data_IF_551344696670
#
_entry.id   IF_551344696670
#
_cell.length_a   1.000
_cell.length_b   1.000
_cell.length_c   1.000
_cell.angle_alpha   90.00
_cell.angle_beta   90.00
_cell.angle_gamma   90.00
#
_symmetry.space_group_name_H-M   'P 1'
#
loop_
_entity.id
_entity.type
_entity.pdbx_description
1 polymer ?
#
# COMPACT_ATOMS: atom_id res chain seq x y z
N UNK A 1 -16.52 24.80 16.46
CA UNK A 1 -16.53 24.19 15.58
C UNK A 1 -16.73 23.02 16.81
N UNK A 2 -17.70 21.92 16.83
CA UNK A 2 -17.88 20.81 17.54
C UNK A 2 -16.98 20.04 17.25
N UNK A 3 -16.14 19.22 17.97
CA UNK A 3 -15.49 17.87 17.87
C UNK A 3 -16.05 16.98 16.83
N UNK A 4 -15.51 16.72 15.62
CA UNK A 4 -16.28 15.45 14.77
C UNK A 4 -15.88 14.34 15.97
N UNK A 5 -17.39 13.83 16.11
CA UNK A 5 -17.72 12.55 16.98
C UNK A 5 -16.36 11.76 16.26
N UNK A 6 -15.79 11.23 17.48
CA UNK A 6 -14.14 10.02 17.01
C UNK A 6 -14.90 8.46 16.86
N UNK A 7 -15.18 8.61 15.65
CA UNK A 7 -16.33 7.12 15.03
C UNK A 7 -14.97 6.18 15.65
N UNK A 8 -15.52 4.72 16.31
CA UNK A 8 -14.21 4.08 16.69
C UNK A 8 -13.89 3.07 14.95
N UNK A 9 -12.40 2.86 15.14
CA UNK A 9 -12.37 1.99 13.67
C UNK A 9 -13.15 0.99 13.55
N UNK A 10 -13.53 0.54 12.42
CA UNK A 10 -14.37 -1.25 12.00
C UNK A 10 -13.08 -2.05 12.57
N UNK A 11 -13.99 -3.24 12.68
CA UNK A 11 -12.74 -4.62 13.08
C UNK A 11 -11.72 -4.66 11.62
N UNK A 12 -10.70 -5.14 12.16
CA UNK A 12 -10.16 -5.42 10.93
C UNK A 12 -10.63 -6.83 10.80
N UNK A 13 -10.74 -7.42 9.62
CA UNK A 13 -11.10 -8.95 9.45
C UNK A 13 -10.32 -9.51 8.07
N UNK A 14 -10.30 -11.01 8.06
CA UNK A 14 -9.68 -11.36 7.35
C UNK A 14 -10.32 -11.37 5.85
N UNK A 15 -11.36 -10.98 5.69
CA UNK A 15 -12.02 -11.21 4.13
C UNK A 15 -12.62 -9.91 3.79
N UNK A 16 -12.67 -9.33 2.78
CA UNK A 16 -13.14 -8.01 2.66
C UNK A 16 -14.57 -7.77 2.68
N UNK A 17 -15.35 -6.99 3.42
CA UNK A 17 -16.04 -6.88 4.20
C UNK A 17 -17.53 -5.84 3.15
N UNK A 18 -16.83 -5.41 2.46
CA UNK A 18 -17.63 -4.32 1.11
C UNK A 18 -16.89 -5.21 -0.08
N UNK A 19 -17.37 -6.64 -0.27
CA UNK A 19 -16.83 -7.14 -1.77
C UNK A 19 -17.17 -6.03 -3.26
N UNK A 20 -16.35 -6.09 -3.91
CA UNK A 20 -16.26 -5.13 -5.19
C UNK A 20 -17.34 -5.77 -6.62
N UNK A 21 -18.60 -5.58 -6.59
CA UNK A 21 -19.05 -6.48 -7.55
C UNK A 21 -18.88 -6.23 -8.84
N UNK A 22 -18.86 -4.84 -9.00
CA UNK A 22 -19.06 -4.05 -10.35
C UNK A 22 -17.09 -3.19 -10.53
N UNK A 23 -15.85 -4.26 -10.54
CA UNK A 23 -14.40 -3.31 -10.49
C UNK A 23 -14.58 -2.19 -11.51
N UNK A 24 -13.87 -1.20 -11.98
CA UNK A 24 -13.38 -0.71 -12.06
C UNK A 24 -11.75 -1.02 -13.43
N UNK A 25 -11.43 -1.47 -12.53
CA UNK A 25 -9.60 -2.24 -12.44
C UNK A 25 -9.14 -3.44 -11.89
N UNK A 26 -9.03 -3.94 -12.70
CA UNK A 26 -8.45 -5.36 -12.29
C UNK A 26 -6.66 -5.38 -11.96
N UNK A 27 -6.22 -6.18 -11.16
CA UNK A 27 -4.52 -5.88 -11.08
C UNK A 27 -4.56 -7.40 -11.04
N UNK A 28 -3.30 -8.07 -10.93
CA UNK A 28 -2.53 -8.94 -9.99
C UNK A 28 -1.48 -8.21 -9.58
N UNK A 29 -1.07 -8.44 -7.34
CA UNK A 29 -0.30 -8.22 -7.37
C UNK A 29 0.45 -9.24 -6.88
N UNK A 30 2.09 -9.72 -7.59
CA UNK A 30 2.52 -10.83 -7.24
C UNK A 30 4.05 -10.46 -6.68
N UNK A 31 4.76 -11.33 -6.42
CA UNK A 31 6.21 -11.28 -5.56
C UNK A 31 6.28 -10.05 -4.85
N UNK A 32 5.26 -9.98 -3.53
CA UNK A 32 5.20 -9.04 -2.72
C UNK A 32 5.66 -8.93 -1.57
N UNK A 33 6.84 -8.00 -1.24
CA UNK A 33 7.35 -7.85 -0.06
C UNK A 33 6.80 -6.83 0.63
N UNK A 34 6.61 -6.46 2.04
CA UNK A 34 6.17 -5.58 3.14
C UNK A 34 7.34 -5.76 3.79
N UNK A 35 7.81 -4.22 4.17
CA UNK A 35 8.76 -4.05 4.76
C UNK A 35 8.35 -2.94 5.75
N UNK A 36 7.92 -3.31 7.53
CA UNK A 36 7.24 -2.23 8.33
C UNK A 36 7.82 -1.94 9.49
N UNK A 37 7.86 -0.84 9.41
CA UNK A 37 8.26 -0.19 10.86
C UNK A 37 7.46 0.49 11.76
N UNK A 38 7.73 0.82 13.41
CA UNK A 38 6.86 1.56 14.14
C UNK A 38 6.89 3.22 14.07
N UNK A 39 6.29 3.98 13.79
CA UNK A 39 6.18 5.42 14.04
C UNK A 39 5.57 6.33 14.88
N UNK A 40 6.06 6.84 15.49
CA UNK A 40 4.97 8.00 16.47
C UNK A 40 3.81 8.17 15.69
N UNK A 41 2.61 7.80 16.35
CA UNK A 41 1.57 8.87 15.47
C UNK A 41 1.43 9.59 14.83
N UNK A 42 1.99 10.65 16.16
CA UNK A 42 1.94 12.54 15.52
C UNK A 42 2.71 12.52 14.15
N UNK A 43 3.73 12.00 13.98
CA UNK A 43 4.90 12.25 13.06
C UNK A 43 4.23 11.65 11.85
N UNK A 44 3.74 10.81 12.04
CA UNK A 44 2.68 9.69 10.71
C UNK A 44 1.27 11.28 10.38
N UNK A 45 0.77 11.15 11.83
CA UNK A 45 -0.57 12.12 11.13
C UNK A 45 -0.10 13.42 10.56
N UNK A 46 1.02 14.14 11.03
CA UNK A 46 0.98 15.73 10.22
C UNK A 46 1.27 15.58 8.42
N UNK A 47 1.43 14.01 7.90
CA UNK A 47 1.48 13.93 6.67
C UNK A 47 0.18 13.55 5.85
N UNK A 48 -0.97 13.23 6.79
CA UNK A 48 -2.50 13.16 6.64
C UNK A 48 -3.18 14.51 6.21
N UNK A 49 -3.98 14.57 5.37
CA UNK A 49 -4.87 15.04 5.10
C UNK A 49 -5.83 15.84 6.06
N UNK A 50 -6.45 16.92 6.31
CA UNK A 50 -7.74 16.85 7.39
C UNK A 50 -8.36 15.99 7.22
N UNK A 51 -9.42 15.58 8.14
CA UNK A 51 -10.40 14.55 7.91
C UNK A 51 -10.10 12.82 8.20
N UNK A 52 -8.87 12.65 7.86
CA UNK A 52 -7.99 10.77 7.93
C UNK A 52 -7.05 10.85 9.37
N UNK A 53 -7.34 10.13 10.22
CA UNK A 53 -6.81 10.31 10.99
C UNK A 53 -5.75 7.85 11.35
N UNK A 54 -4.56 8.84 11.57
CA UNK A 54 -3.44 7.83 11.70
C UNK A 54 -4.22 6.45 12.17
N UNK A 55 -4.41 5.48 11.31
CA UNK A 55 -4.99 4.35 12.23
C UNK A 55 -3.27 3.25 13.06
N UNK A 56 -3.63 3.32 14.30
CA UNK A 56 -2.69 3.00 15.15
C UNK A 56 -2.94 0.87 15.09
N UNK A 57 -1.88 0.43 16.23
CA UNK A 57 -1.85 -0.68 16.69
C UNK A 57 -0.73 -0.52 17.32
N UNK A 58 -1.23 -1.06 18.88
CA UNK A 58 -0.75 -1.13 19.79
C UNK A 58 -0.20 0.31 20.04
N UNK A 59 -0.98 1.30 20.14
CA UNK A 59 -0.07 2.48 20.44
C UNK A 59 0.67 3.27 19.23
N UNK A 60 0.68 2.28 18.75
CA UNK A 60 1.87 3.16 17.24
C UNK A 60 1.61 3.07 15.79
N UNK A 61 1.96 3.90 15.05
CA UNK A 61 1.60 4.05 13.55
C UNK A 61 2.67 3.26 12.80
N UNK A 62 2.24 2.78 11.73
CA UNK A 62 2.52 1.62 10.95
C UNK A 62 3.27 2.27 9.27
N UNK A 63 4.42 2.19 8.98
CA UNK A 63 4.51 3.25 7.62
C UNK A 63 5.26 1.42 7.09
N UNK A 64 5.18 1.20 5.88
CA UNK A 64 4.91 0.36 5.00
C UNK A 64 5.50 0.23 3.85
N UNK A 65 6.81 0.07 3.62
CA UNK A 65 7.80 0.12 2.45
C UNK A 65 7.40 -1.36 1.30
N UNK A 66 6.83 -1.22 0.54
CA UNK A 66 6.26 -2.54 -0.33
C UNK A 66 6.39 -2.78 -1.39
N UNK A 67 7.64 -3.15 -2.02
CA UNK A 67 7.70 -3.29 -3.06
C UNK A 67 6.90 -4.79 -3.89
N UNK A 68 6.48 -4.81 -5.09
CA UNK A 68 6.00 -6.16 -5.97
C UNK A 68 5.94 -5.77 -7.12
N UNK A 69 5.41 -6.82 -7.99
CA UNK A 69 4.72 -6.97 -9.15
C UNK A 69 3.53 -6.91 -9.72
N UNK A 70 3.44 -5.86 -10.43
CA UNK A 70 2.20 -5.28 -10.51
C UNK A 70 1.76 -6.20 -12.09
N UNK A 71 0.78 -6.78 -12.07
CA UNK A 71 0.31 -8.15 -13.39
C UNK A 71 -0.77 -7.89 -13.56
N UNK A 72 -0.76 -8.17 -15.54
CA UNK A 72 -2.03 -7.69 -16.30
C UNK A 72 -3.52 -6.46 -15.32
N UNK A 73 -2.64 -5.92 -15.00
CA UNK A 73 -3.34 -4.37 -15.11
C UNK A 73 -4.56 -3.83 -15.98
N UNK A 74 -5.84 -3.82 -16.07
CA UNK A 74 -6.84 -4.25 -17.21
C UNK A 74 -7.76 -3.71 -16.63
N UNK A 75 -8.72 -2.87 -17.41
CA UNK A 75 -10.34 -2.56 -17.41
C UNK A 75 -10.94 -3.91 -17.49
N UNK A 76 -12.44 -4.27 -17.13
CA UNK A 76 -12.60 -5.51 -16.88
C UNK A 76 -13.45 -5.55 -18.37
N UNK A 77 -13.80 -6.58 -19.12
CA UNK A 77 -13.30 -6.79 -20.09
C UNK A 77 -12.71 -6.43 -21.48
N UNK A 78 -11.14 -6.20 -21.14
CA UNK A 78 -10.58 -6.10 -21.89
C UNK A 78 -9.20 -6.80 -21.62
N UNK A 79 -8.57 -6.96 -22.43
CA UNK A 79 -7.48 -8.10 -22.31
C UNK A 79 -6.55 -7.25 -21.79
N UNK A 80 -5.72 -7.81 -21.00
CA UNK A 80 -4.03 -7.15 -20.76
C UNK A 80 -2.93 -6.93 -21.58
N UNK A 81 -2.72 -5.72 -21.11
CA UNK A 81 -1.43 -4.78 -23.00
C UNK A 81 -0.31 -5.67 -22.46
N UNK A 82 0.20 -6.63 -22.29
CA UNK A 82 1.46 -7.37 -22.09
C UNK A 82 2.22 -6.62 -21.45
N UNK A 83 3.76 -6.16 -21.56
CA UNK A 83 4.30 -5.31 -21.22
C UNK A 83 4.05 -4.22 -20.44
N UNK A 84 2.71 -3.35 -20.84
CA UNK A 84 2.75 -2.35 -20.33
C UNK A 84 1.13 -2.37 -19.18
N UNK A 85 0.73 -3.76 -18.98
CA UNK A 85 -0.05 -3.90 -17.77
C UNK A 85 0.72 -4.55 -16.88
N UNK A 86 2.22 -4.73 -16.99
CA UNK A 86 2.83 -5.47 -16.40
C UNK A 86 4.32 -4.92 -15.95
N UNK A 87 4.87 -4.79 -14.43
CA UNK A 87 5.64 -3.82 -14.21
C UNK A 87 6.48 -3.85 -13.03
N UNK A 88 7.27 -3.81 -12.38
CA UNK A 88 7.41 -3.56 -10.96
C UNK A 88 6.74 -2.34 -9.90
N UNK A 89 6.56 -2.38 -8.99
CA UNK A 89 5.68 -1.21 -8.36
C UNK A 89 6.66 -1.43 -6.77
N UNK A 90 6.63 0.13 -6.20
CA UNK A 90 7.05 0.14 -5.03
C UNK A 90 6.00 1.16 -4.41
N UNK A 91 5.23 0.42 -3.21
CA UNK A 91 4.39 1.52 -2.51
C UNK A 91 5.34 1.57 -1.44
N UNK A 92 5.07 3.00 -1.14
CA UNK A 92 5.20 4.23 0.62
C UNK A 92 3.83 3.66 1.29
N UNK A 93 3.18 3.47 2.32
CA UNK A 93 1.94 3.38 2.85
C UNK A 93 2.07 3.37 3.83
N UNK A 94 1.35 4.08 4.37
CA UNK A 94 0.20 4.22 6.03
C UNK A 94 -0.92 3.34 6.05
N UNK A 95 -1.07 3.41 7.53
CA UNK A 95 -2.73 2.97 7.59
C UNK A 95 -3.73 4.22 8.30
N UNK A 96 -4.87 4.66 7.68
CA UNK A 96 -5.81 5.47 8.31
C UNK A 96 -7.45 4.47 8.00
N UNK A 97 -7.82 5.70 8.96
CA UNK A 97 -9.23 6.03 9.76
C UNK A 97 -9.62 6.90 8.90
N UNK A 98 -10.88 6.68 8.34
CA UNK A 98 -11.90 8.37 7.21
C UNK A 98 -12.37 7.70 8.63
N UNK A 99 -13.58 9.36 8.40
CA UNK A 99 -14.22 10.06 9.18
C UNK A 99 -16.17 9.30 10.05
N UNK A 100 -16.14 8.46 8.82
CA UNK A 100 -16.87 7.10 9.15
C UNK A 100 -16.53 6.07 9.63
N UNK A 101 -15.22 5.92 10.36
CA UNK A 101 -14.43 4.69 10.63
C UNK A 101 -13.83 3.90 9.90
N UNK A 102 -14.02 3.42 9.02
CA UNK A 102 -13.78 2.55 7.76
C UNK A 102 -12.27 3.11 7.32
N UNK A 103 -11.45 1.70 7.35
CA UNK A 103 -9.81 1.76 7.58
C UNK A 103 -9.70 1.21 6.22
N UNK A 104 -8.40 2.59 5.78
CA UNK A 104 -7.52 2.41 4.10
C UNK A 104 -6.19 2.41 4.49
N UNK A 105 -5.63 2.30 3.41
CA UNK A 105 -4.22 2.86 3.07
C UNK A 105 -4.51 3.85 2.95
N UNK A 106 -3.55 4.84 3.40
CA UNK A 106 -3.05 5.95 2.28
C UNK A 106 -1.49 5.72 1.88
N UNK A 107 -1.42 6.31 0.61
CA UNK A 107 0.02 6.16 0.05
C UNK A 107 0.75 7.30 0.22
N UNK A 108 2.05 7.44 0.35
CA UNK A 108 2.75 8.47 0.93
C UNK A 108 3.64 8.76 -0.60
N UNK A 109 3.86 7.53 -1.20
CA UNK A 109 4.69 7.77 -2.62
C UNK A 109 4.05 6.43 -3.03
N UNK A 110 4.27 6.12 -4.72
CA UNK A 110 4.15 5.04 -5.77
C UNK A 110 5.37 5.21 -6.74
N UNK A 111 5.85 4.40 -6.73
CA UNK A 111 7.24 4.47 -7.78
C UNK A 111 7.17 3.15 -8.45
N UNK A 112 6.84 3.61 -9.74
CA UNK A 112 6.85 2.40 -11.29
C UNK A 112 7.76 2.81 -11.84
N UNK A 113 8.01 1.60 -12.48
CA UNK A 113 8.90 1.86 -13.83
C UNK A 113 8.52 2.52 -15.13
N UNK A 114 7.44 2.16 -15.12
CA UNK A 114 6.52 2.63 -16.36
C UNK A 114 5.64 4.17 -16.01
N UNK A 115 5.84 4.94 -17.28
CA UNK A 115 5.26 6.65 -17.11
C UNK A 115 4.30 6.26 -17.41
N UNK A 116 3.21 5.95 -18.29
CA UNK A 116 2.25 6.04 -19.04
C UNK A 116 1.07 5.92 -17.24
N UNK A 117 1.41 4.30 -17.14
CA UNK A 117 0.40 3.98 -16.40
C UNK A 117 0.17 4.68 -14.88
N UNK A 118 1.76 5.72 -14.60
CA UNK A 118 1.62 6.66 -13.69
C UNK A 118 0.99 8.08 -13.99
N UNK A 119 1.09 8.62 -15.00
CA UNK A 119 0.62 9.60 -15.46
C UNK A 119 -1.23 9.38 -15.52
N UNK A 120 -1.58 8.46 -15.95
CA UNK A 120 -2.82 8.21 -16.10
C UNK A 120 -3.55 8.02 -14.55
N UNK A 121 -3.18 7.09 -13.92
CA UNK A 121 -3.90 6.87 -12.29
C UNK A 121 -3.61 8.48 -11.18
N UNK A 122 -2.26 8.88 -11.80
CA UNK A 122 -2.28 10.74 -10.96
C UNK A 122 -2.90 11.43 -11.37
N UNK A 123 -3.79 11.41 -12.63
CA UNK A 123 -4.53 11.79 -13.20
C UNK A 123 -6.27 11.70 -13.36
N UNK A 124 -6.75 10.52 -12.60
CA UNK A 124 -8.01 10.12 -12.14
C UNK A 124 -7.99 9.79 -10.59
N UNK A 125 -6.93 9.35 -9.99
CA UNK A 125 -7.08 8.67 -8.43
C UNK A 125 -6.32 9.81 -8.02
N UNK A 126 -5.31 10.30 -8.12
CA UNK A 126 -4.87 11.61 -7.31
C UNK A 126 -3.63 11.21 -6.40
N UNK A 127 -3.40 9.89 -6.92
CA UNK A 127 -2.23 9.08 -6.20
C UNK A 127 -0.89 9.49 -6.43
N UNK A 128 -0.31 9.71 -5.56
CA UNK A 128 1.30 10.32 -5.42
C UNK A 128 2.20 9.57 -6.34
N UNK A 129 2.38 8.94 -7.51
CA UNK A 129 3.03 8.28 -8.51
C UNK A 129 4.11 9.12 -8.62
N UNK A 130 5.30 8.21 -8.73
CA UNK A 130 6.93 8.62 -9.15
C UNK A 130 7.40 7.79 -10.26
N UNK A 131 8.04 7.98 -10.81
CA UNK A 131 8.93 6.95 -12.21
C UNK A 131 10.29 6.94 -11.88
N UNK A 132 10.49 5.94 -12.37
CA UNK A 132 12.12 5.79 -12.17
C UNK A 132 12.06 3.91 -13.23
N UNK A 133 13.90 3.71 -13.19
CA UNK A 133 13.84 2.43 -13.61
C UNK A 133 14.07 1.38 -12.04
N UNK A 134 13.31 0.52 -12.39
CA UNK A 134 13.03 -0.71 -11.22
C UNK A 134 13.71 -1.84 -11.90
N UNK A 135 13.74 -2.78 -10.88
CA UNK A 135 13.54 -4.65 -11.30
C UNK A 135 13.40 -5.45 -9.49
N UNK A 136 13.46 -6.50 -10.22
CA UNK A 136 12.76 -7.62 -9.35
C UNK A 136 13.59 -8.64 -9.70
N UNK A 137 15.03 -9.08 -9.24
CA UNK A 137 15.37 -10.23 -9.32
C UNK A 137 15.24 -11.50 -8.27
N UNK A 138 15.23 -12.69 -9.09
CA UNK A 138 15.40 -13.32 -8.08
C UNK A 138 16.21 -14.40 -7.95
N UNK A 139 17.42 -14.43 -6.99
CA UNK A 139 18.81 -15.01 -6.85
C UNK A 139 18.80 -16.45 -6.40
N UNK A 140 17.63 -17.00 -5.89
CA UNK A 140 17.51 -18.30 -5.50
C UNK A 140 16.05 -18.74 -5.75
N UNK A 141 15.27 -19.80 -5.39
CA UNK A 141 14.11 -19.91 -4.95
C UNK A 141 13.49 -19.33 -3.93
N UNK A 142 14.54 -19.00 -2.70
CA UNK A 142 13.85 -18.38 -1.27
C UNK A 142 14.74 -17.29 -1.49
N UNK A 143 15.33 -16.53 -2.57
CA UNK A 143 15.71 -14.93 -2.16
C UNK A 143 14.86 -14.14 -3.52
N UNK A 144 14.56 -12.68 -3.04
CA UNK A 144 13.82 -11.97 -4.01
C UNK A 144 15.00 -10.53 -3.63
N UNK A 145 15.43 -9.99 -4.29
CA UNK A 145 15.84 -8.34 -4.76
C UNK A 145 14.58 -7.70 -5.42
N UNK A 146 14.86 -6.36 -4.64
CA UNK A 146 13.59 -5.14 -5.41
C UNK A 146 14.75 -4.21 -5.46
N UNK A 147 14.71 -3.47 -6.73
CA UNK A 147 15.63 -2.26 -6.50
C UNK A 147 14.74 -0.72 -7.42
N UNK A 148 14.63 0.17 -7.18
CA UNK A 148 13.73 1.43 -7.26
C UNK A 148 14.77 2.61 -7.05
N UNK A 149 14.71 3.42 -8.73
CA UNK A 149 15.70 4.06 -8.27
C UNK A 149 14.45 5.76 -9.21
N UNK A 150 14.25 6.60 -8.39
CA UNK A 150 13.46 7.45 -8.84
C UNK A 150 14.06 8.80 -9.36
N UNK A 151 13.05 9.28 -10.96
CA UNK A 151 13.76 10.11 -12.09
C UNK A 151 12.73 11.12 -11.77
N UNK A 152 11.58 11.19 -11.18
CA UNK A 152 10.58 11.88 -11.54
C UNK A 152 9.46 11.47 -10.40
N UNK A 153 9.13 13.01 -9.63
CA UNK A 153 9.37 14.25 -10.00
C UNK A 153 10.31 14.47 -9.55
N UNK A 154 11.02 13.85 -8.43
CA UNK A 154 12.52 14.33 -7.74
C UNK A 154 13.58 13.38 -7.98
N UNK A 155 14.45 13.32 -8.70
CA UNK A 155 15.53 12.56 -8.99
C UNK A 155 16.60 12.27 -7.83
N UNK A 156 16.65 11.42 -7.37
CA UNK A 156 17.42 10.98 -6.16
C UNK A 156 17.09 9.69 -5.36
N UNK A 157 15.74 9.92 -4.46
CA UNK A 157 15.13 8.79 -3.69
C UNK A 157 15.48 7.83 -4.32
N UNK A 158 15.76 6.33 -4.03
CA UNK A 158 16.36 4.84 -4.00
C UNK A 158 15.78 4.07 -3.61
N UNK A 159 15.49 2.79 -3.38
CA UNK A 159 15.48 1.93 -2.78
C UNK A 159 16.08 0.45 -3.02
N UNK A 160 16.47 -0.13 -2.32
CA UNK A 160 17.39 -1.41 -2.39
C UNK A 160 16.49 -2.79 -1.20
N UNK A 161 15.80 -3.41 -1.68
CA UNK A 161 15.37 -4.35 -0.82
C UNK A 161 15.64 -6.15 -0.95
N UNK A 162 16.38 -6.87 0.09
CA UNK A 162 16.64 -8.11 -0.40
C UNK A 162 16.14 -8.92 0.90
N UNK A 163 15.38 -10.07 0.44
CA UNK A 163 14.77 -10.61 1.69
C UNK A 163 15.14 -12.15 0.88
N UNK A 164 15.39 -13.02 2.05
CA UNK A 164 14.84 -14.13 2.40
C UNK A 164 13.70 -14.85 2.68
N UNK A 165 12.77 -15.62 1.69
CA UNK A 165 11.61 -15.77 1.83
C UNK A 165 11.33 -16.60 3.25
N UNK A 166 10.82 -16.67 4.45
CA UNK A 166 10.46 -17.89 4.76
C UNK A 166 9.34 -18.72 5.20
N UNK A 167 9.08 -19.48 5.23
CA UNK A 167 7.51 -20.61 5.81
C UNK A 167 6.35 -19.71 5.56
N UNK A 168 5.56 -20.24 4.77
CA UNK A 168 4.01 -19.29 4.54
C UNK A 168 3.29 -19.91 6.32
N UNK A 169 3.03 -18.92 6.68
CA UNK A 169 1.82 -18.99 7.62
C UNK A 169 0.60 -19.08 7.44
N UNK A 170 0.10 -20.09 8.39
CA UNK A 170 -1.26 -20.64 8.01
C UNK A 170 -2.57 -19.39 8.81
N UNK A 171 -3.65 -19.13 8.22
CA UNK A 171 -4.17 -18.28 8.02
C UNK A 171 -4.68 -17.76 9.67
N UNK A 172 -4.51 -19.44 10.66
CA UNK A 172 -5.13 -19.11 11.81
C UNK A 172 -3.85 -18.92 12.73
N UNK A 173 -3.35 -18.63 11.88
CA UNK A 173 -2.14 -18.39 13.01
C UNK A 173 -0.98 -17.07 12.65
N UNK A 174 -2.18 -16.31 11.84
CA UNK A 174 -1.40 -14.91 11.44
C UNK A 174 -2.44 -13.93 12.81
N UNK A 175 -0.68 -12.92 13.62
CA UNK A 175 -1.16 -12.56 14.48
C UNK A 175 -1.86 -11.27 14.36
N UNK A 176 -2.64 -10.50 15.11
CA UNK A 176 -3.21 -9.35 15.12
C UNK A 176 -2.40 -7.83 14.42
N UNK A 177 -1.20 -8.42 14.61
CA UNK A 177 -0.31 -7.43 14.00
C UNK A 177 -0.45 -7.29 12.49
N UNK A 178 0.19 -8.50 11.85
CA UNK A 178 -0.24 -9.69 10.59
C UNK A 178 -1.39 -9.17 9.61
N UNK A 179 -2.43 -9.59 10.36
CA UNK A 179 -3.66 -9.18 9.63
C UNK A 179 -3.93 -7.13 9.84
N UNK A 180 -3.84 -6.92 10.89
CA UNK A 180 -3.71 -5.45 11.08
C UNK A 180 -2.82 -4.74 9.51
N UNK A 181 -1.89 -5.08 9.78
CA UNK A 181 -0.84 -4.37 7.96
C UNK A 181 -1.53 -4.87 6.89
N UNK A 182 -1.77 -6.26 7.09
CA UNK A 182 -2.00 -6.67 5.04
C UNK A 182 -4.21 -7.01 4.90
N UNK A 183 -4.71 -6.44 6.07
CA UNK A 183 -5.93 -7.06 5.68
C UNK A 183 -6.47 -5.36 5.52
N UNK A 184 -6.60 -4.77 4.08
CA UNK A 184 -6.86 -3.35 3.99
C UNK A 184 -7.89 -3.22 2.64
N UNK A 185 -8.87 -2.80 2.64
CA UNK A 185 -10.46 -3.14 1.96
C UNK A 185 -10.54 -1.78 1.17
N UNK A 186 -9.58 -0.99 1.33
CA UNK A 186 -9.60 0.58 0.37
C UNK A 186 -8.60 1.26 0.78
N UNK A 187 -8.55 2.51 -0.27
CA UNK A 187 -7.47 3.21 -0.82
C UNK A 187 -8.05 4.80 -0.06
N UNK A 188 -7.24 5.50 0.26
CA UNK A 188 -7.57 6.84 0.74
C UNK A 188 -6.48 7.86 -0.25
N UNK A 189 -6.92 8.42 -1.02
CA UNK A 189 -6.36 9.65 -1.70
C UNK A 189 -7.08 11.06 -1.85
N UNK A 190 -5.89 12.59 -2.53
CA UNK A 190 -6.16 13.52 -2.44
C UNK A 190 -6.33 13.57 -3.96
N UNK A 191 -6.83 14.49 -4.42
CA UNK A 191 -6.77 14.84 -5.72
C UNK A 191 -7.42 16.15 -6.12
N UNK A 192 -6.48 17.12 -6.30
CA UNK A 192 -7.11 18.70 -6.35
C UNK A 192 -8.05 19.04 -5.33
N UNK A 193 -7.62 18.98 -4.41
CA UNK A 193 -8.39 19.60 -3.05
C UNK A 193 -9.69 18.49 -2.35
N UNK A 194 -9.85 17.39 -3.25
CA UNK A 194 -10.86 16.61 -2.74
C UNK A 194 -10.40 15.19 -2.48
N UNK A 195 -11.03 14.75 -1.55
CA UNK A 195 -10.40 13.42 -0.40
C UNK A 195 -11.31 12.02 -1.66
N UNK A 196 -10.36 11.39 -1.93
CA UNK A 196 -11.43 10.39 -2.47
C UNK A 196 -11.03 9.42 -1.64
N UNK A 197 -11.63 7.93 -1.92
CA UNK A 197 -11.88 6.54 -1.79
C UNK A 197 -11.98 5.52 -2.72
N UNK A 198 -11.73 4.99 -2.48
CA UNK A 198 -11.97 3.98 -3.50
C UNK A 198 -11.87 2.35 -2.41
N UNK A 199 -12.67 0.56 -2.76
CA UNK A 199 -12.84 0.08 -1.73
C UNK A 199 -12.03 -0.80 -3.02
N UNK A 200 -11.35 -1.62 -2.50
CA UNK A 200 -10.39 -2.66 -2.72
C UNK A 200 -11.12 -3.94 -2.22
N UNK A 201 -10.70 -5.26 -3.07
CA UNK A 201 -11.07 -6.12 -2.64
C UNK A 201 -9.97 -7.50 -3.58
N UNK A 202 -9.88 -8.18 -2.65
CA UNK A 202 -9.17 -9.17 -3.02
C UNK A 202 -9.06 -10.77 -1.90
N UNK A 203 -8.42 -11.82 -1.95
CA UNK A 203 -8.86 -13.12 -1.19
C UNK A 203 -7.59 -13.10 0.35
N UNK A 204 -7.82 -13.45 0.75
CA UNK A 204 -6.84 -13.08 2.42
C UNK A 204 -5.43 -13.61 1.79
N UNK A 205 -4.69 -12.84 1.92
CA UNK A 205 -3.20 -12.80 1.80
C UNK A 205 -2.14 -14.51 2.62
N UNK A 206 -1.12 -15.17 1.43
CA UNK A 206 -0.66 -15.96 1.36
C UNK A 206 0.45 -15.27 1.99
N UNK A 207 0.85 -15.25 3.56
CA UNK A 207 1.90 -14.62 3.96
C UNK A 207 3.00 -15.79 4.52
N UNK A 208 4.03 -15.12 4.04
CA UNK A 208 5.25 -15.53 4.74
C UNK A 208 5.93 -14.53 5.78
N UNK A 209 6.68 -15.03 6.91
CA UNK A 209 7.35 -14.84 7.67
C UNK A 209 8.84 -14.64 7.45
N UNK A 210 9.14 -13.51 6.28
CA UNK A 210 10.45 -13.46 5.46
C UNK A 210 11.77 -12.50 6.72
N UNK A 211 13.03 -13.01 6.61
CA UNK A 211 14.00 -12.42 6.87
C UNK A 211 14.99 -11.13 6.25
N UNK A 212 14.82 -10.22 6.46
CA UNK A 212 15.42 -8.81 5.73
C UNK A 212 16.94 -9.12 5.61
N UNK A 213 17.11 -9.23 4.17
CA UNK A 213 19.01 -8.95 4.32
C UNK A 213 19.27 -7.91 3.90
N UNK A 214 18.82 -7.07 3.02
CA UNK A 214 19.64 -5.85 2.87
C UNK A 214 18.56 -4.60 2.98
N UNK A 215 18.29 -3.66 3.29
CA UNK A 215 17.46 -2.31 2.84
C UNK A 215 18.48 -1.37 3.32
N UNK A 216 18.80 -0.61 1.53
CA UNK A 216 19.24 0.22 1.97
C UNK A 216 18.17 1.33 0.75
N UNK A 217 17.37 2.43 1.72
CA UNK A 217 16.28 3.54 1.57
C UNK A 217 16.11 4.71 1.35
N UNK A 218 16.07 5.10 0.76
CA UNK A 218 15.64 7.06 1.23
C UNK A 218 14.20 7.24 0.50
N UNK A 219 13.32 6.52 -0.09
CA UNK A 219 12.08 6.60 -0.12
C UNK A 219 11.41 7.14 0.93
N UNK A 220 11.35 6.60 2.09
CA UNK A 220 10.76 6.83 3.28
C UNK A 220 10.78 8.62 3.71
N UNK A 221 12.10 8.50 3.58
CA UNK A 221 12.48 10.60 4.10
C UNK A 221 12.68 10.72 2.61
N UNK A 222 12.25 10.36 1.50
CA UNK A 222 11.86 11.36 0.54
C UNK A 222 10.36 11.96 0.83
N UNK A 223 10.16 11.03 1.48
CA UNK A 223 8.29 11.12 1.42
C UNK A 223 8.15 12.07 2.76
N UNK A 224 8.41 12.47 3.62
CA UNK A 224 9.26 13.37 4.94
C UNK A 224 9.14 12.50 6.26
N UNK A 225 9.07 11.36 6.05
CA UNK A 225 9.43 10.64 7.08
C UNK A 225 10.64 10.82 7.78
N UNK A 226 11.01 10.56 9.22
CA UNK A 226 12.25 10.83 9.66
C UNK A 226 13.07 9.18 9.14
N UNK A 227 14.00 8.60 9.17
CA UNK A 227 14.40 7.42 8.25
C UNK A 227 14.19 6.54 9.79
N UNK A 228 14.02 5.14 8.99
CA UNK A 228 13.27 4.14 10.01
C UNK A 228 14.07 3.38 11.04
N UNK A 229 13.37 3.19 12.39
CA UNK A 229 14.39 2.21 13.42
C UNK A 229 13.95 1.73 13.78
N UNK A 230 14.51 0.91 14.77
CA UNK A 230 14.24 -0.59 15.31
C UNK A 230 13.40 -1.68 14.40
N UNK A 231 13.99 -3.07 14.55
CA UNK A 231 13.25 -3.92 13.56
C UNK A 231 12.24 -4.37 13.32
N UNK A 232 12.15 -4.15 11.80
CA UNK A 232 10.87 -4.38 11.32
C UNK A 232 10.37 -5.34 11.28
N UNK A 233 9.07 -5.48 10.60
CA UNK A 233 8.16 -6.28 10.50
C UNK A 233 8.28 -7.03 9.21
N UNK A 234 8.88 -8.42 8.38
CA UNK A 234 8.81 -8.62 6.78
C UNK A 234 7.79 -9.43 6.65
N UNK A 235 7.29 -9.07 5.61
CA UNK A 235 6.20 -10.07 5.37
C UNK A 235 6.61 -10.61 3.89
N UNK A 236 6.50 -11.70 2.89
CA UNK A 236 6.49 -11.81 1.67
C UNK A 236 5.08 -12.96 1.17
N UNK A 237 4.51 -12.50 0.07
CA UNK A 237 3.57 -13.48 -0.61
C UNK A 237 3.91 -13.33 -1.73
N UNK A 238 3.12 -14.48 -2.10
CA UNK A 238 3.27 -14.74 -3.97
C UNK A 238 2.28 -14.31 -4.74
N UNK A 239 0.95 -13.29 -3.79
CA UNK A 239 0.80 -12.79 -4.64
C UNK A 239 -0.83 -13.01 -4.51
N UNK A 240 -1.94 -12.05 -4.98
CA UNK A 240 -3.66 -12.14 -4.94
C UNK A 240 -3.96 -11.34 -6.46
N UNK A 241 -4.96 -11.82 -6.78
CA UNK A 241 -5.68 -10.81 -7.73
C UNK A 241 -6.75 -9.53 -7.09
N UNK A 242 -6.72 -8.80 -7.47
CA UNK A 242 -7.12 -7.55 -7.01
C UNK A 242 -8.36 -6.77 -7.97
N UNK A 243 -9.33 -6.22 -7.05
CA UNK A 243 -10.64 -5.58 -7.42
C UNK A 243 -10.90 -4.64 -7.30
N UNK A 244 -10.64 -3.07 -7.86
CA UNK A 244 -10.54 -2.11 -7.43
C UNK A 244 -11.90 -1.32 -7.86
N UNK A 245 -12.50 -0.84 -6.60
CA UNK A 245 -13.91 -0.16 -6.93
C UNK A 245 -13.53 1.25 -7.69
N UNK A 246 -14.79 1.72 -7.84
CA UNK A 246 -15.05 3.23 -8.86
C UNK A 246 -14.57 4.06 -7.91
N UNK A 247 -13.87 5.53 -7.90
CA UNK A 247 -13.62 6.33 -6.93
C UNK A 247 -14.36 7.31 -6.79
N UNK A 248 -14.67 7.25 -5.59
CA UNK A 248 -15.85 7.99 -4.82
C UNK A 248 -15.26 9.54 -4.14
N UNK A 249 -15.97 10.27 -3.48
CA UNK A 249 -15.37 11.34 -2.44
C UNK A 249 -15.17 10.43 -1.31
N UNK A 250 -14.63 10.68 -0.73
CA UNK A 250 -13.82 10.21 1.10
C UNK A 250 -15.81 10.43 1.80
N UNK A 251 -15.99 9.38 2.37
CA UNK A 251 -17.16 9.38 3.49
C UNK A 251 -16.81 10.37 4.48
N UNK A 252 -18.23 11.22 4.72
CA UNK A 252 -17.98 12.09 5.45
C UNK A 252 -18.35 11.55 7.03
N UNK A 253 -18.08 11.98 8.18
CA UNK A 253 -18.87 11.83 9.51
C UNK A 253 -19.97 11.94 9.52
N UNK A 254 -21.04 10.94 9.32
CA UNK A 254 -22.64 11.24 9.70
C UNK A 254 -22.74 11.77 11.21
N UNK A 255 -22.79 13.01 10.98
CA UNK A 255 -23.60 14.25 11.93
C UNK A 255 -24.99 13.90 11.79
N UNK A 256 -25.21 12.64 12.78
CA UNK A 256 -27.08 13.23 13.01
C UNK A 256 -26.70 13.39 14.51
#
# INVERSE_FOLDING_TARGET
MSPAANVPPEAVTTSCPRPVRRPVMLQGWHDLTSVHWRYDPAVVQSLLPDGLRVDTHDGAAWVGLIPFHMRRIRVPGTPALGRFSTFPETNLRTYVVAPDGKRAVWFCSLDVSRLAPAVVARTTYGLPYCWGPMSITHDSADTVEYTASRRWPNRGPSSRVAIRKGAPVEQADQTDLEQFLSARWALASRFLCMDLWADVDHPPWVLHRSELLECDDSLVTAAGLPAPSGEPVVLWSPGVEVRIGRPRRMPQSNSR
#
